data_IF_042987148245
#
_entry.id   IF_042987148245
#
_cell.length_a   1.000
_cell.length_b   1.000
_cell.length_c   1.000
_cell.angle_alpha   90.00
_cell.angle_beta   90.00
_cell.angle_gamma   90.00
#
_symmetry.space_group_name_H-M   'P 1'
#
loop_
_entity.id
_entity.type
_entity.pdbx_description
1 polymer ?
#
# COMPACT_ATOMS: atom_id res chain seq x y z
N UNK A 1 18.78 -30.96 47.50
CA UNK A 1 19.91 -30.36 47.14
C UNK A 1 19.56 -30.54 45.86
N UNK A 2 18.79 -30.56 44.78
CA UNK A 2 18.72 -30.65 43.61
C UNK A 2 17.75 -29.67 42.78
N UNK A 3 17.00 -28.53 43.77
CA UNK A 3 16.04 -27.91 43.51
C UNK A 3 16.75 -26.43 42.80
N UNK A 4 17.47 -25.85 43.55
CA UNK A 4 18.46 -24.77 43.50
C UNK A 4 18.89 -24.54 41.85
N UNK A 5 19.45 -25.36 41.46
CA UNK A 5 20.47 -25.41 40.27
C UNK A 5 19.72 -25.60 38.86
N UNK A 6 18.06 -25.87 38.92
CA UNK A 6 17.52 -26.09 37.65
C UNK A 6 16.60 -24.43 37.90
N UNK A 7 16.46 -23.97 38.86
CA UNK A 7 16.04 -23.05 38.85
C UNK A 7 17.29 -21.72 38.49
N UNK A 8 18.42 -21.63 38.84
CA UNK A 8 19.44 -20.80 38.47
C UNK A 8 19.81 -20.90 36.88
N UNK A 9 19.36 -22.35 36.51
CA UNK A 9 19.89 -22.05 34.71
C UNK A 9 18.57 -21.65 34.14
N UNK A 10 17.69 -21.34 34.71
CA UNK A 10 16.36 -21.23 33.79
C UNK A 10 16.51 -19.59 34.14
N UNK A 11 16.65 -19.03 35.02
CA UNK A 11 16.97 -17.57 35.56
C UNK A 11 18.22 -16.90 34.42
N UNK A 12 19.62 -17.73 34.32
CA UNK A 12 20.34 -17.59 33.28
C UNK A 12 19.81 -17.69 31.65
N UNK A 13 19.69 -18.47 31.34
CA UNK A 13 18.65 -18.94 30.23
C UNK A 13 17.67 -17.64 29.78
N UNK A 14 16.66 -17.31 31.10
CA UNK A 14 16.08 -16.28 30.63
C UNK A 14 16.66 -14.95 30.25
N UNK A 15 17.77 -14.75 31.24
CA UNK A 15 18.62 -13.38 31.33
C UNK A 15 19.29 -13.43 29.35
N UNK A 16 19.67 -14.62 29.04
CA UNK A 16 20.49 -14.56 28.03
C UNK A 16 18.99 -14.48 26.42
N UNK A 17 17.88 -14.31 26.66
CA UNK A 17 17.02 -14.45 25.94
C UNK A 17 16.50 -13.15 25.53
N UNK A 18 17.05 -11.95 27.07
CA UNK A 18 16.50 -10.70 26.89
C UNK A 18 17.52 -9.72 26.34
N UNK A 19 18.78 -9.82 26.02
CA UNK A 19 20.01 -9.22 25.71
C UNK A 19 20.29 -9.75 24.07
N UNK A 20 19.49 -10.31 23.37
CA UNK A 20 19.91 -10.47 22.08
C UNK A 20 19.32 -9.40 21.05
N UNK A 21 19.98 -8.27 20.72
CA UNK A 21 20.10 -7.64 19.85
C UNK A 21 19.55 -8.11 18.54
N UNK A 22 18.70 -7.64 17.88
CA UNK A 22 18.07 -8.63 16.52
C UNK A 22 19.38 -8.46 15.50
N UNK A 23 19.51 -9.95 15.32
CA UNK A 23 20.25 -10.01 14.44
C UNK A 23 20.56 -9.29 13.43
N UNK A 24 21.56 -8.36 12.80
CA UNK A 24 21.55 -7.62 11.22
C UNK A 24 21.01 -8.27 10.36
N UNK A 25 19.92 -7.72 9.99
CA UNK A 25 19.55 -8.15 8.78
C UNK A 25 20.42 -8.39 7.39
N UNK A 26 20.46 -9.48 6.85
CA UNK A 26 21.56 -9.70 6.15
C UNK A 26 21.11 -8.65 4.92
N UNK A 27 22.57 -7.73 4.42
CA UNK A 27 22.33 -7.02 3.64
C UNK A 27 21.67 -6.72 2.12
N UNK A 28 20.56 -6.51 2.73
CA UNK A 28 19.47 -6.28 1.34
C UNK A 28 19.94 -5.79 0.13
N UNK A 29 20.63 -6.16 -0.67
CA UNK A 29 20.70 -5.48 -2.32
C UNK A 29 19.59 -4.94 -2.56
N UNK A 30 19.45 -3.44 -2.55
CA UNK A 30 18.47 -2.35 -2.38
C UNK A 30 18.12 -2.52 -4.42
N UNK A 31 16.88 -3.29 -4.33
CA UNK A 31 16.36 -4.02 -5.41
C UNK A 31 16.18 -2.45 -6.87
N UNK A 32 15.91 -1.50 -6.37
CA UNK A 32 15.26 -0.34 -6.85
C UNK A 32 16.79 1.11 -6.58
N UNK A 33 17.85 0.31 -5.65
CA UNK A 33 19.00 1.06 -5.32
C UNK A 33 19.73 2.32 -6.87
N UNK A 34 18.95 3.25 -6.47
CA UNK A 34 18.81 4.59 -7.10
C UNK A 34 19.03 5.82 -5.88
N UNK A 35 20.27 6.02 -5.68
CA UNK A 35 20.42 6.79 -4.23
C UNK A 35 19.43 8.55 -4.12
N UNK A 36 18.73 7.29 -3.90
CA UNK A 36 17.68 8.68 -3.18
C UNK A 36 17.34 8.32 -1.89
N UNK A 37 18.14 9.85 -1.27
CA UNK A 37 18.12 10.12 0.27
C UNK A 37 19.43 9.54 0.71
N UNK A 38 20.55 10.67 0.44
CA UNK A 38 21.15 10.84 1.55
C UNK A 38 21.09 12.16 2.78
N UNK A 39 20.50 12.59 3.69
CA UNK A 39 20.83 13.78 4.14
C UNK A 39 22.36 13.35 4.75
N UNK A 40 23.17 13.99 4.08
CA UNK A 40 24.41 14.58 4.64
C UNK A 40 24.62 15.82 6.01
N UNK A 41 23.99 14.57 6.95
CA UNK A 41 24.34 15.70 8.35
C UNK A 41 25.82 15.08 8.94
N UNK A 42 26.71 16.43 8.64
CA UNK A 42 28.06 16.43 9.51
C UNK A 42 28.83 14.85 9.62
N UNK A 43 29.56 15.12 8.78
CA UNK A 43 31.02 13.55 9.02
C UNK A 43 32.25 14.03 8.34
N UNK A 44 33.75 14.53 9.09
CA UNK A 44 34.81 14.44 8.40
C UNK A 44 35.16 13.83 7.41
N UNK A 45 36.06 14.05 6.27
CA UNK A 45 36.70 13.04 5.35
C UNK A 45 37.57 11.79 5.75
N UNK A 46 36.78 10.73 5.20
CA UNK A 46 37.81 9.76 5.22
C UNK A 46 38.17 9.33 3.86
N UNK A 47 40.07 9.30 3.84
CA UNK A 47 40.84 9.58 3.18
C UNK A 47 40.30 8.00 2.06
N UNK A 48 40.63 8.45 0.89
CA UNK A 48 40.06 7.31 -0.31
C UNK A 48 40.94 6.44 -0.72
N UNK A 49 41.66 5.14 -0.45
CA UNK A 49 42.07 4.44 -1.40
C UNK A 49 41.84 4.35 -2.34
N UNK A 50 42.60 4.53 -3.51
CA UNK A 50 42.10 3.93 -5.06
C UNK A 50 42.24 2.63 -5.60
N UNK A 51 41.62 2.03 -5.62
CA UNK A 51 41.20 1.43 -7.01
C UNK A 51 39.35 0.78 -7.72
N UNK A 52 38.42 1.85 -8.31
CA UNK A 52 38.13 1.45 -9.68
C UNK A 52 37.60 2.89 -10.45
N UNK A 53 37.60 2.04 -11.76
CA UNK A 53 37.46 3.01 -12.91
C UNK A 53 35.51 3.29 -12.48
N UNK A 54 35.24 4.14 -11.90
CA UNK A 54 33.75 4.74 -11.97
C UNK A 54 34.02 5.92 -12.77
N UNK A 55 33.08 6.43 -13.75
CA UNK A 55 32.61 7.33 -14.64
C UNK A 55 32.45 8.60 -13.46
N UNK A 56 33.41 9.25 -14.30
CA UNK A 56 33.43 10.96 -13.18
C UNK A 56 32.07 11.03 -12.67
N UNK A 57 32.11 11.43 -11.30
CA UNK A 57 30.97 11.91 -10.93
C UNK A 57 29.91 12.82 -10.88
N UNK A 58 28.86 13.38 -11.59
CA UNK A 58 28.29 14.67 -11.63
C UNK A 58 28.40 14.93 -10.60
N UNK A 59 28.94 15.82 -10.09
CA UNK A 59 29.47 17.06 -9.16
C UNK A 59 29.58 18.07 -9.65
N UNK A 60 28.48 18.77 -10.26
CA UNK A 60 28.75 20.19 -10.22
C UNK A 60 27.31 20.46 -9.04
N UNK A 61 27.74 21.19 -8.33
CA UNK A 61 26.96 22.04 -7.23
C UNK A 61 25.74 23.29 -7.96
N UNK A 62 24.77 22.77 -8.30
CA UNK A 62 23.47 22.97 -9.26
C UNK A 62 23.18 23.84 -8.01
N UNK A 63 22.95 23.34 -6.87
CA UNK A 63 22.31 24.04 -5.88
C UNK A 63 22.61 25.28 -5.77
N UNK A 64 21.56 26.20 -5.53
CA UNK A 64 22.07 27.71 -5.07
C UNK A 64 22.41 28.37 -6.53
N UNK A 65 22.55 27.69 -7.37
CA UNK A 65 22.67 28.29 -9.04
C UNK A 65 21.07 28.51 -9.88
N UNK A 66 21.39 29.83 -10.25
CA UNK A 66 20.84 30.16 -11.69
C UNK A 66 20.71 29.67 -12.70
N UNK A 67 19.42 28.44 -13.18
CA UNK A 67 19.35 27.86 -14.59
C UNK A 67 18.31 28.15 -15.36
N UNK A 68 18.13 29.16 -16.37
CA UNK A 68 17.27 30.32 -17.20
C UNK A 68 16.80 31.06 -16.39
N UNK A 69 15.17 30.25 -16.01
CA UNK A 69 14.21 31.43 -15.14
C UNK A 69 13.97 30.29 -13.48
N UNK A 70 15.02 29.53 -12.98
CA UNK A 70 15.07 28.48 -12.30
C UNK A 70 16.22 29.00 -10.85
N UNK A 71 15.96 29.05 -10.13
CA UNK A 71 16.57 28.94 -8.71
C UNK A 71 16.74 27.50 -8.11
N UNK A 72 18.00 26.75 -8.29
CA UNK A 72 17.83 25.60 -7.80
C UNK A 72 17.96 25.30 -6.49
N UNK A 73 17.06 24.61 -5.54
CA UNK A 73 17.38 24.79 -4.36
C UNK A 73 18.25 23.36 -3.42
N UNK A 74 16.97 22.05 -3.73
CA UNK A 74 17.56 20.99 -3.52
C UNK A 74 17.57 19.96 -4.16
N UNK A 75 18.64 19.05 -4.03
CA UNK A 75 18.42 17.84 -4.94
C UNK A 75 17.61 17.08 -3.86
N UNK A 76 16.40 16.40 -4.78
CA UNK A 76 14.95 15.58 -4.22
C UNK A 76 15.42 14.05 -4.52
N UNK A 77 16.45 14.12 -6.14
CA UNK A 77 16.49 12.62 -6.30
C UNK A 77 17.47 12.47 -7.88
N UNK A 78 18.45 11.09 -7.67
CA UNK A 78 18.79 10.90 -9.11
C UNK A 78 18.56 9.69 -9.32
N UNK A 79 18.26 9.76 -10.93
CA UNK A 79 17.96 8.66 -11.92
C UNK A 79 19.26 7.79 -12.51
N UNK A 80 18.93 6.81 -13.32
CA UNK A 80 19.89 6.82 -14.19
C UNK A 80 20.56 7.25 -15.32
N UNK A 81 19.71 8.28 -15.65
CA UNK A 81 20.14 9.34 -16.83
C UNK A 81 19.91 11.01 -16.49
N UNK A 82 19.48 10.49 -15.16
CA UNK A 82 19.14 12.72 -14.46
C UNK A 82 19.16 12.96 -13.07
N UNK A 83 18.96 13.91 -12.65
CA UNK A 83 18.91 14.22 -11.36
C UNK A 83 17.69 15.31 -11.62
N UNK A 84 17.16 15.24 -10.52
CA UNK A 84 15.91 15.94 -9.86
C UNK A 84 16.26 16.95 -8.75
N UNK A 85 15.85 18.13 -9.32
CA UNK A 85 16.14 19.07 -8.09
C UNK A 85 14.19 19.60 -7.56
N UNK A 86 14.43 20.27 -6.64
CA UNK A 86 13.46 21.58 -6.30
C UNK A 86 13.89 22.56 -6.88
N UNK A 87 13.54 23.14 -7.24
CA UNK A 87 13.66 24.60 -7.85
C UNK A 87 12.77 25.92 -7.72
N UNK A 88 12.83 26.92 -7.51
CA UNK A 88 11.85 28.18 -7.68
C UNK A 88 11.63 28.43 -9.13
N UNK A 89 10.59 28.58 -9.68
CA UNK A 89 10.45 29.24 -10.45
C UNK A 89 10.67 30.88 -10.46
N UNK A 90 11.35 31.66 -10.71
CA UNK A 90 11.42 32.92 -10.66
C UNK A 90 10.26 33.37 -11.03
N UNK A 91 9.95 33.63 -12.45
CA UNK A 91 8.42 34.36 -13.36
C UNK A 91 7.33 34.44 -12.24
N UNK A 92 7.13 33.14 -12.03
CA UNK A 92 5.75 32.75 -11.62
C UNK A 92 5.87 32.28 -9.92
N UNK A 93 6.80 32.77 -9.39
CA UNK A 93 7.05 32.96 -8.17
C UNK A 93 6.89 31.80 -7.26
N UNK A 94 6.84 30.28 -8.13
CA UNK A 94 6.35 29.39 -7.37
C UNK A 94 7.57 27.94 -7.09
N UNK A 95 7.13 27.06 -6.63
CA UNK A 95 8.10 26.12 -6.28
C UNK A 95 7.44 24.97 -7.59
N UNK A 96 8.89 24.81 -8.20
CA UNK A 96 8.84 23.51 -9.00
C UNK A 96 9.81 22.58 -8.92
N UNK A 97 9.99 20.89 -9.84
CA UNK A 97 10.24 20.35 -9.66
C UNK A 97 11.29 20.55 -11.25
N UNK A 98 12.72 20.05 -11.09
CA UNK A 98 13.43 20.11 -11.84
C UNK A 98 14.14 19.04 -12.51
N UNK A 99 13.59 18.08 -13.64
CA UNK A 99 14.66 16.86 -14.16
C UNK A 99 15.77 17.49 -14.97
N UNK A 100 16.97 17.12 -14.77
CA UNK A 100 17.81 17.39 -15.66
C UNK A 100 18.82 16.84 -16.27
N UNK A 101 19.11 15.93 -17.29
CA UNK A 101 19.32 15.15 -17.92
C UNK A 101 20.82 15.42 -18.28
N UNK A 102 21.62 13.97 -17.83
CA UNK A 102 23.07 14.03 -18.03
C UNK A 102 23.49 14.80 -18.65
N UNK A 103 24.60 15.64 -18.82
CA UNK A 103 24.82 16.45 -19.87
C UNK A 103 26.80 15.71 -20.61
N UNK A 104 26.84 14.95 -19.52
CA UNK A 104 28.18 13.99 -19.77
C UNK A 104 27.36 12.81 -20.47
N UNK A 105 26.49 12.49 -20.40
CA UNK A 105 25.31 10.99 -21.31
C UNK A 105 25.02 11.73 -22.24
N UNK A 106 24.47 12.58 -22.45
CA UNK A 106 24.09 13.93 -23.34
C UNK A 106 25.54 14.00 -24.59
N UNK A 107 26.43 14.30 -24.19
CA UNK A 107 27.51 14.39 -24.84
C UNK A 107 28.61 13.52 -25.80
N UNK A 108 28.17 12.36 -24.92
CA UNK A 108 28.45 10.85 -25.38
C UNK A 108 27.39 10.26 -26.38
N UNK A 109 25.91 10.63 -25.87
CA UNK A 109 25.25 10.25 -27.34
C UNK A 109 23.92 11.42 -27.19
N UNK A 110 24.19 12.00 -28.38
CA UNK A 110 23.22 13.52 -28.14
C UNK A 110 21.54 13.02 -28.90
N UNK A 111 21.70 11.91 -29.23
CA UNK A 111 20.16 11.37 -29.68
C UNK A 111 19.18 11.09 -28.23
N UNK A 112 20.22 11.17 -26.91
CA UNK A 112 19.24 10.90 -25.60
C UNK A 112 18.51 12.38 -25.32
N UNK A 113 19.12 13.36 -25.38
CA UNK A 113 18.32 14.78 -25.42
C UNK A 113 16.93 14.60 -26.24
N UNK A 114 16.68 14.14 -27.51
CA UNK A 114 15.94 14.46 -28.23
C UNK A 114 14.70 12.99 -27.86
N UNK A 115 14.91 12.17 -27.26
CA UNK A 115 14.53 11.03 -26.70
C UNK A 115 13.78 11.66 -25.52
N UNK A 116 14.14 12.21 -24.53
CA UNK A 116 13.91 12.59 -23.50
C UNK A 116 13.01 14.29 -23.31
N UNK A 117 13.23 14.49 -24.61
CA UNK A 117 11.98 15.72 -25.26
C UNK A 117 10.58 15.25 -25.71
N UNK A 118 11.34 13.82 -26.37
CA UNK A 118 9.76 13.51 -26.92
C UNK A 118 9.18 12.95 -25.89
N UNK A 119 9.81 11.89 -24.92
CA UNK A 119 8.86 11.39 -23.95
C UNK A 119 8.11 12.88 -23.43
N UNK A 120 8.90 13.62 -22.66
CA UNK A 120 8.39 14.63 -21.78
C UNK A 120 6.85 15.39 -22.83
N UNK A 121 6.91 15.28 -23.97
CA UNK A 121 6.12 16.13 -24.60
C UNK A 121 5.05 14.87 -24.64
N UNK A 122 5.49 13.65 -24.99
CA UNK A 122 4.30 12.60 -25.23
C UNK A 122 3.46 12.87 -24.38
N UNK A 123 3.87 13.06 -22.67
CA UNK A 123 3.61 13.42 -21.38
C UNK A 123 2.93 14.42 -20.95
N UNK A 124 2.92 15.62 -21.62
CA UNK A 124 2.79 16.92 -21.21
C UNK A 124 1.12 17.19 -21.82
N UNK A 125 0.56 16.27 -22.64
CA UNK A 125 -0.48 16.48 -22.42
C UNK A 125 -1.92 15.62 -21.53
N UNK A 126 -1.13 14.74 -20.77
CA UNK A 126 -1.46 13.95 -19.89
C UNK A 126 -1.99 14.74 -18.50
N UNK A 127 -3.35 15.19 -18.47
CA UNK A 127 -3.22 15.96 -17.19
C UNK A 127 -4.82 15.13 -16.37
N UNK A 128 -4.27 14.81 -15.30
CA UNK A 128 -4.89 13.58 -14.56
C UNK A 128 -4.58 13.86 -12.70
N UNK A 129 -5.49 13.77 -11.76
CA UNK A 129 -5.19 13.96 -10.62
C UNK A 129 -3.76 13.19 -10.06
N UNK A 130 -3.50 12.02 -10.39
CA UNK A 130 -2.47 10.72 -9.98
C UNK A 130 -1.37 11.23 -11.17
N UNK A 131 -1.29 11.96 -11.82
CA UNK A 131 -0.59 11.95 -12.77
C UNK A 131 0.48 13.28 -12.42
N UNK A 132 1.92 13.28 -12.44
CA UNK A 132 2.39 14.23 -11.76
C UNK A 132 2.58 15.27 -13.38
N UNK A 133 2.27 16.66 -12.95
CA UNK A 133 1.96 17.47 -14.86
C UNK A 133 4.04 17.54 -14.82
N UNK A 134 3.83 18.04 -16.24
CA UNK A 134 4.72 18.51 -17.33
C UNK A 134 4.44 20.05 -16.97
N UNK A 135 5.45 20.99 -16.67
CA UNK A 135 5.21 21.94 -17.07
C UNK A 135 5.31 22.66 -18.19
N UNK A 136 7.02 22.76 -18.23
CA UNK A 136 7.80 23.01 -19.36
C UNK A 136 9.00 22.32 -19.62
N UNK A 137 9.83 22.53 -20.72
CA UNK A 137 11.22 22.19 -21.42
C UNK A 137 12.07 23.27 -21.53
N UNK A 138 12.77 22.74 -21.39
CA UNK A 138 13.90 24.00 -21.37
C UNK A 138 15.52 23.24 -22.00
N UNK A 139 16.23 24.31 -22.07
CA UNK A 139 17.70 24.19 -22.41
C UNK A 139 18.35 25.66 -21.57
N UNK A 140 19.51 25.48 -20.57
CA UNK A 140 20.57 26.65 -20.57
C UNK A 140 22.01 26.13 -20.05
N UNK A 141 22.71 27.04 -20.10
CA UNK A 141 24.07 26.53 -19.80
C UNK A 141 24.49 25.24 -19.99
N UNK A 142 24.37 24.42 -21.58
CA UNK A 142 24.42 23.61 -21.92
C UNK A 142 23.78 22.16 -20.68
N UNK A 143 22.90 22.58 -19.95
CA UNK A 143 21.98 21.86 -19.40
C UNK A 143 20.44 21.39 -20.17
N UNK A 144 20.23 20.56 -20.25
CA UNK A 144 18.26 20.40 -20.45
C UNK A 144 17.78 19.44 -19.52
N UNK A 145 16.31 20.22 -19.38
CA UNK A 145 15.65 19.48 -18.06
C UNK A 145 14.20 19.67 -18.91
N UNK A 146 13.69 19.45 -17.66
CA UNK A 146 12.13 19.50 -17.58
C UNK A 146 11.33 20.01 -16.42
N UNK A 147 10.84 20.97 -16.49
CA UNK A 147 10.04 21.70 -15.16
C UNK A 147 8.89 20.57 -14.86
N UNK A 148 8.36 20.33 -13.91
CA UNK A 148 7.30 19.44 -13.36
C UNK A 148 6.61 19.96 -11.76
N UNK A 149 5.84 19.42 -11.90
CA UNK A 149 4.85 19.62 -10.88
C UNK A 149 5.66 19.17 -9.18
N UNK A 150 5.69 20.03 -8.48
CA UNK A 150 7.06 19.86 -7.20
C UNK A 150 5.06 19.25 -5.88
N UNK A 151 5.43 18.15 -5.58
CA UNK A 151 4.24 17.88 -4.63
C UNK A 151 5.16 17.68 -3.18
N UNK A 152 4.54 18.48 -2.49
CA UNK A 152 4.67 18.87 -1.31
C UNK A 152 4.99 18.09 0.10
N UNK A 153 5.52 17.36 0.47
CA UNK A 153 5.73 16.54 1.84
C UNK A 153 5.83 14.85 1.23
N UNK A 154 5.68 14.82 0.20
CA UNK A 154 5.26 13.66 -0.92
C UNK A 154 7.20 12.85 -0.71
N UNK A 155 6.98 11.33 -0.86
CA UNK A 155 7.85 10.11 -0.14
C UNK A 155 7.63 9.51 -1.54
N UNK A 156 8.53 8.79 -1.79
CA UNK A 156 8.33 7.77 -3.01
C UNK A 156 7.45 6.36 -2.00
N UNK A 157 7.01 5.63 -2.67
CA UNK A 157 6.15 4.62 -2.25
C UNK A 157 7.44 3.16 -1.56
N UNK A 158 8.76 3.65 -2.61
CA UNK A 158 9.84 2.82 -2.27
C UNK A 158 10.29 3.24 -0.83
N UNK A 159 10.73 4.64 -0.49
CA UNK A 159 11.47 5.15 0.56
C UNK A 159 10.05 4.83 1.86
N UNK A 160 9.08 4.93 1.35
CA UNK A 160 7.51 4.37 2.64
C UNK A 160 7.82 3.46 2.84
N UNK A 161 8.15 2.20 1.90
CA UNK A 161 8.04 0.77 2.17
C UNK A 161 9.33 0.57 2.81
N UNK A 162 10.50 0.70 2.15
CA UNK A 162 11.81 0.88 3.05
C UNK A 162 12.05 1.66 4.41
N UNK A 163 11.26 2.42 4.89
CA UNK A 163 11.38 3.33 5.97
C UNK A 163 10.15 2.36 7.40
N UNK A 164 9.08 1.91 6.51
CA UNK A 164 8.14 1.75 7.50
C UNK A 164 7.30 0.03 7.12
N UNK A 165 7.69 -0.27 6.21
CA UNK A 165 7.81 -1.87 6.07
C UNK A 165 6.37 -2.29 4.68
N UNK A 166 5.74 -3.13 5.04
CA UNK A 166 4.80 -3.44 3.99
C UNK A 166 3.46 -2.77 4.06
N UNK A 167 2.77 -2.57 3.18
CA UNK A 167 1.95 -1.46 3.17
C UNK A 167 0.55 -2.49 3.61
N UNK A 168 -0.58 -2.31 4.85
CA UNK A 168 -2.08 -3.09 4.52
C UNK A 168 -2.35 -3.06 3.46
N UNK A 169 -3.10 -4.12 3.46
CA UNK A 169 -3.61 -4.90 2.02
C UNK A 169 -4.46 -3.60 0.84
N UNK A 170 -5.49 -3.61 2.20
CA UNK A 170 -6.11 -2.03 1.67
C UNK A 170 -5.66 -0.53 1.31
N UNK A 171 -5.06 -0.19 1.99
CA UNK A 171 -3.92 0.73 1.83
C UNK A 171 -3.03 0.45 0.11
N UNK A 172 -2.23 -0.89 0.48
CA UNK A 172 -1.86 -0.93 -1.07
C UNK A 172 -3.03 -0.97 -1.82
N UNK A 173 -4.11 -1.08 -2.00
CA UNK A 173 -4.67 -2.13 -3.29
C UNK A 173 -5.19 -0.40 -3.35
N UNK A 174 -5.84 0.32 -2.45
CA UNK A 174 -6.20 1.65 -3.15
C UNK A 174 -5.22 2.54 -3.41
N UNK A 175 -3.84 2.31 -3.43
CA UNK A 175 -2.70 3.07 -3.54
C UNK A 175 -2.54 2.61 -5.03
N UNK A 176 -2.70 1.44 -5.71
CA UNK A 176 -2.05 0.59 -6.87
C UNK A 176 -3.54 1.31 -7.58
N UNK A 177 -4.94 0.96 -7.20
CA UNK A 177 -5.81 1.54 -7.83
C UNK A 177 -5.68 3.34 -8.48
N UNK A 178 -5.24 3.76 -7.64
CA UNK A 178 -4.85 5.51 -8.04
C UNK A 178 -4.08 5.07 -9.10
N UNK A 179 -2.63 4.39 -9.01
CA UNK A 179 -1.57 4.32 -10.59
C UNK A 179 -2.65 3.83 -11.38
N UNK A 180 -3.51 2.62 -11.76
CA UNK A 180 -3.80 2.14 -12.16
C UNK A 180 -4.89 3.65 -13.03
N UNK A 181 -5.39 4.20 -12.19
CA UNK A 181 -6.13 5.28 -13.12
C UNK A 181 -4.98 6.12 -13.46
N UNK A 182 -4.17 6.42 -13.10
CA UNK A 182 -3.09 7.25 -13.91
C UNK A 182 -2.70 6.57 -15.34
N UNK A 183 -2.17 5.59 -15.23
CA UNK A 183 -1.96 4.13 -16.30
C UNK A 183 -3.43 4.66 -17.31
N UNK A 184 -4.66 4.08 -17.10
CA UNK A 184 -5.72 4.15 -18.00
C UNK A 184 -5.74 5.46 -18.57
N UNK A 185 -5.13 6.81 -18.21
CA UNK A 185 -5.32 7.92 -19.18
C UNK A 185 -4.22 8.10 -20.09
N UNK A 186 -2.75 7.39 -18.98
CA UNK A 186 -2.21 7.58 -20.37
C UNK A 186 -2.27 6.55 -21.79
N UNK A 187 -2.66 5.22 -21.22
CA UNK A 187 -3.23 4.17 -22.25
C UNK A 187 -4.21 4.77 -23.36
N UNK A 188 -5.35 5.55 -23.06
CA UNK A 188 -6.22 6.14 -23.63
C UNK A 188 -5.39 7.09 -24.30
N UNK A 189 -4.44 8.15 -24.11
CA UNK A 189 -3.76 8.42 -25.08
C UNK A 189 -2.68 7.99 -25.87
N UNK A 190 -2.50 6.37 -26.05
CA UNK A 190 -1.97 5.99 -26.85
C UNK A 190 -0.48 5.79 -26.22
N UNK A 191 -0.25 6.59 -24.81
CA UNK A 191 1.23 6.51 -23.78
C UNK A 191 1.56 5.02 -23.13
N UNK A 192 2.37 4.43 -23.64
CA UNK A 192 2.44 3.40 -22.34
C UNK A 192 3.38 3.60 -21.11
N UNK A 193 3.84 3.79 -20.28
CA UNK A 193 4.22 3.71 -18.89
C UNK A 193 6.13 3.29 -18.79
N UNK A 194 5.92 2.26 -19.19
CA UNK A 194 7.71 1.33 -19.40
C UNK A 194 8.12 1.69 -18.13
N UNK A 195 7.96 1.75 -17.45
CA UNK A 195 8.84 1.96 -15.96
C UNK A 195 8.12 2.23 -14.92
N UNK A 196 6.83 1.32 -14.56
CA UNK A 196 5.96 1.57 -13.56
C UNK A 196 6.73 0.89 -12.62
N UNK A 197 7.25 1.33 -11.65
CA UNK A 197 8.11 0.72 -10.21
C UNK A 197 7.47 1.69 -8.72
N UNK A 198 7.50 1.28 -7.88
CA UNK A 198 7.07 1.65 -6.19
C UNK A 198 8.06 3.65 -6.71
N UNK A 199 9.62 3.61 -6.91
CA UNK A 199 10.20 4.44 -6.72
C UNK A 199 9.76 5.93 -7.56
N UNK A 200 8.96 5.30 -8.53
CA UNK A 200 8.25 6.16 -9.34
C UNK A 200 6.73 6.94 -9.34
N UNK A 201 6.39 6.73 -7.81
CA UNK A 201 4.99 6.62 -7.54
C UNK A 201 5.52 7.40 -6.01
N UNK A 202 4.92 8.94 -6.38
CA UNK A 202 5.13 9.60 -4.90
C UNK A 202 3.42 9.08 -4.17
N UNK A 203 3.81 9.29 -2.79
CA UNK A 203 3.06 9.04 -1.84
C UNK A 203 2.53 10.42 -1.27
N UNK A 204 1.78 11.26 -1.40
CA UNK A 204 1.46 12.86 -0.71
C UNK A 204 1.01 12.68 0.71
N UNK A 205 0.98 13.74 1.24
CA UNK A 205 1.08 14.22 2.90
C UNK A 205 -0.22 13.75 2.94
N UNK A 206 -1.62 13.87 1.88
CA UNK A 206 -2.59 13.30 2.11
C UNK A 206 -3.49 11.75 1.92
N UNK A 207 -1.81 10.92 1.87
CA UNK A 207 -2.25 9.39 1.43
C UNK A 207 -2.48 9.02 0.31
N UNK A 208 -2.71 10.06 -0.60
CA UNK A 208 -2.73 9.71 -2.35
C UNK A 208 -1.17 9.42 -2.96
N UNK A 209 -1.48 8.55 -4.00
CA UNK A 209 -0.22 8.16 -4.88
C UNK A 209 -0.52 9.02 -6.10
N UNK A 210 0.46 9.25 -6.66
CA UNK A 210 0.61 10.28 -7.89
C UNK A 210 2.38 9.70 -8.56
N UNK A 211 2.24 9.49 -10.37
CA UNK A 211 2.83 8.65 -10.75
C UNK A 211 3.51 9.50 -11.10
N UNK A 212 5.07 9.32 -11.53
CA UNK A 212 6.00 10.18 -11.99
C UNK A 212 6.49 9.80 -12.93
N UNK A 213 7.50 10.47 -13.72
CA UNK A 213 8.24 9.66 -15.08
C UNK A 213 7.77 8.79 -15.69
N UNK A 214 7.10 9.14 -16.69
CA UNK A 214 6.90 8.46 -17.92
C UNK A 214 7.79 8.01 -18.79
N UNK A 215 8.48 6.74 -18.49
CA UNK A 215 9.77 6.58 -18.57
C UNK A 215 10.83 7.32 -19.40
N UNK A 216 11.25 8.59 -19.00
CA UNK A 216 12.19 9.15 -19.90
C UNK A 216 13.56 8.60 -20.13
N UNK A 217 13.54 7.17 -20.26
CA UNK A 217 15.18 6.55 -20.55
C UNK A 217 14.67 5.04 -21.20
N UNK A 218 13.69 4.41 -21.90
CA UNK A 218 13.95 3.47 -22.86
C UNK A 218 13.61 3.17 -24.12
N UNK A 219 13.83 4.23 -25.19
CA UNK A 219 14.41 3.73 -26.63
C UNK A 219 14.65 2.44 -27.10
N UNK A 220 14.27 1.57 -26.83
CA UNK A 220 15.02 0.52 -27.84
C UNK A 220 16.28 0.32 -28.12
N UNK A 221 17.46 0.33 -26.68
CA UNK A 221 18.39 0.15 -26.59
C UNK A 221 18.60 -1.47 -26.56
N UNK A 222 18.18 -2.05 -27.55
CA UNK A 222 18.18 -3.70 -27.20
C UNK A 222 19.17 -4.59 -26.37
N UNK A 223 18.50 -4.82 -25.05
CA UNK A 223 19.47 -5.54 -23.98
C UNK A 223 19.81 -7.01 -24.59
N UNK A 224 20.70 -6.82 -25.76
CA UNK A 224 20.95 -7.76 -26.62
C UNK A 224 22.54 -8.16 -26.65
N UNK A 225 23.67 -7.26 -25.01
CA UNK A 225 24.76 -7.35 -24.52
C UNK A 225 24.65 -7.88 -23.59
N UNK A 226 25.44 -9.11 -23.41
CA UNK A 226 25.88 -10.03 -22.05
C UNK A 226 26.38 -9.74 -21.00
N UNK A 227 27.57 -8.23 -21.07
CA UNK A 227 27.83 -7.63 -20.23
C UNK A 227 26.87 -6.14 -19.68
N UNK A 228 26.23 -5.87 -19.93
CA UNK A 228 25.85 -4.29 -19.66
C UNK A 228 25.71 -4.31 -18.22
N UNK A 229 26.71 -3.51 -17.36
CA UNK A 229 25.83 -3.26 -16.16
C UNK A 229 24.16 -2.69 -15.50
N UNK A 230 23.48 -3.69 -14.96
CA UNK A 230 21.85 -2.60 -14.89
C UNK A 230 22.11 -1.37 -14.73
N UNK A 231 21.63 -0.72 -15.35
CA UNK A 231 21.33 0.63 -15.61
C UNK A 231 20.01 0.43 -15.72
N UNK A 232 19.02 0.54 -15.18
CA UNK A 232 17.80 0.22 -14.62
C UNK A 232 17.44 -1.08 -14.02
N UNK A 233 16.09 -1.27 -13.92
CA UNK A 233 15.58 -2.04 -12.95
C UNK A 233 14.72 -3.09 -13.32
N UNK A 234 15.34 -4.04 -14.08
CA UNK A 234 14.42 -5.08 -14.95
C UNK A 234 13.58 -5.82 -13.58
N UNK A 235 13.72 -5.73 -12.41
CA UNK A 235 12.86 -6.41 -11.37
C UNK A 235 11.54 -6.27 -11.64
N UNK A 236 11.21 -5.55 -12.41
CA UNK A 236 9.73 -4.66 -12.54
C UNK A 236 9.17 -4.98 -14.52
N UNK A 237 10.03 -5.61 -15.30
CA UNK A 237 10.19 -5.36 -16.28
C UNK A 237 9.59 -7.01 -17.04
N UNK A 238 8.01 -6.22 -17.24
CA UNK A 238 7.37 -7.56 -18.18
C UNK A 238 7.97 -8.57 -18.83
N UNK A 239 7.87 -9.89 -19.09
CA UNK A 239 8.74 -11.00 -19.60
C UNK A 239 8.87 -11.46 -20.71
N UNK A 240 8.39 -9.99 -21.81
CA UNK A 240 7.76 -10.25 -23.05
C UNK A 240 8.81 -9.35 -23.47
N UNK A 241 9.22 -7.55 -22.51
CA UNK A 241 9.98 -6.99 -23.33
C UNK A 241 11.72 -7.58 -23.21
N UNK A 242 11.76 -8.70 -22.96
CA UNK A 242 13.24 -9.20 -22.67
C UNK A 242 13.52 -9.77 -23.74
N UNK A 243 12.23 -10.20 -24.26
CA UNK A 243 12.27 -11.10 -25.85
C UNK A 243 11.95 -9.86 -27.11
N UNK A 244 12.19 -8.34 -26.89
CA UNK A 244 12.24 -7.65 -27.45
C UNK A 244 10.58 -6.96 -28.12
N UNK A 245 10.10 -7.96 -28.10
CA UNK A 245 8.73 -7.48 -28.04
C UNK A 245 8.15 -6.08 -27.28
N UNK A 246 7.13 -5.12 -28.12
CA UNK A 246 7.35 -3.85 -27.47
C UNK A 246 6.58 -3.69 -26.60
N UNK A 247 6.53 -3.27 -25.92
CA UNK A 247 5.96 -2.49 -24.22
C UNK A 247 4.38 -1.97 -25.08
N UNK A 248 3.32 -2.27 -23.64
CA UNK A 248 1.77 -2.50 -24.12
C UNK A 248 1.43 -2.07 -22.77
N UNK A 249 0.15 -1.97 -22.55
CA UNK A 249 -0.59 -1.65 -21.73
C UNK A 249 -0.06 -2.99 -20.57
N UNK A 250 -0.41 -3.73 -21.33
CA UNK A 250 0.03 -5.13 -20.29
C UNK A 250 1.38 -5.69 -19.93
N UNK A 251 1.94 -4.90 -20.70
CA UNK A 251 3.57 -4.47 -19.87
C UNK A 251 3.12 -3.78 -18.69
N UNK A 252 2.68 -2.34 -18.78
CA UNK A 252 2.30 -1.97 -17.21
C UNK A 252 1.66 -2.55 -16.21
N UNK A 253 0.80 -3.44 -16.76
CA UNK A 253 -0.09 -3.91 -15.78
C UNK A 253 0.79 -5.07 -15.16
N UNK A 254 1.53 -6.15 -15.76
CA UNK A 254 2.97 -6.45 -15.45
C UNK A 254 3.46 -5.95 -14.23
N UNK A 255 4.15 -4.62 -14.23
CA UNK A 255 4.99 -4.04 -13.53
C UNK A 255 4.33 -3.40 -12.32
N UNK A 256 2.71 -3.33 -12.82
CA UNK A 256 1.61 -3.00 -11.17
C UNK A 256 1.69 -4.16 -10.34
N UNK A 257 1.81 -5.61 -11.28
CA UNK A 257 1.37 -7.02 -10.34
C UNK A 257 3.10 -6.44 -9.41
N UNK A 258 3.96 -6.65 -9.71
CA UNK A 258 5.05 -6.81 -9.08
C UNK A 258 5.41 -5.64 -7.66
N UNK A 259 5.60 -4.25 -8.68
CA UNK A 259 4.59 -2.92 -7.12
C UNK A 259 3.87 -3.85 -6.18
N UNK A 260 2.48 -4.43 -6.49
CA UNK A 260 1.42 -4.53 -5.84
C UNK A 260 1.97 -5.46 -5.06
N UNK A 261 2.43 -6.68 -5.16
CA UNK A 261 3.41 -7.68 -4.80
C UNK A 261 4.54 -7.12 -3.53
N UNK A 262 5.31 -6.50 -3.97
CA UNK A 262 6.02 -5.72 -3.25
C UNK A 262 5.69 -4.98 -2.52
N UNK A 263 4.55 -4.32 -2.35
CA UNK A 263 4.15 -3.44 -1.40
C UNK A 263 3.16 -4.03 -0.58
N UNK A 264 2.41 -5.30 -0.30
CA UNK A 264 1.77 -6.18 0.04
C UNK A 264 3.57 -7.11 1.05
N UNK A 265 4.02 -7.70 0.71
CA UNK A 265 5.29 -8.42 1.58
C UNK A 265 6.60 -8.02 1.85
N UNK A 266 7.05 -6.46 1.44
CA UNK A 266 8.70 -6.17 1.42
C UNK A 266 9.16 -6.60 0.77
N UNK A 267 8.83 -7.79 -0.07
CA UNK A 267 9.41 -8.68 -1.01
C UNK A 267 9.59 -8.26 -2.85
N UNK A 268 10.72 -8.51 -3.51
CA UNK A 268 10.01 -8.74 -5.04
C UNK A 268 9.62 -10.33 -5.20
N UNK A 269 8.86 -10.41 -5.87
CA UNK A 269 8.49 -12.32 -6.37
C UNK A 269 10.20 -12.52 -7.31
N UNK A 270 10.69 -11.88 -8.05
CA UNK A 270 12.26 -12.30 -8.81
C UNK A 270 13.16 -11.10 -8.01
N UNK A 271 14.03 -12.19 -8.26
CA UNK A 271 15.33 -11.60 -7.23
C UNK A 271 16.64 -12.14 -7.80
N UNK A 272 17.43 -11.33 -8.71
CA UNK A 272 18.87 -12.44 -9.03
C UNK A 272 20.23 -10.85 -9.02
N UNK A 273 21.10 -11.50 -8.61
CA UNK A 273 22.57 -10.52 -9.22
C UNK A 273 22.99 -10.73 -10.41
N UNK A 274 22.21 -11.60 -11.37
CA UNK A 274 22.70 -11.71 -12.86
C UNK A 274 21.49 -11.82 -13.68
N UNK A 275 21.72 -10.47 -14.39
CA UNK A 275 20.60 -10.13 -15.61
C UNK A 275 19.99 -11.72 -16.33
N UNK A 276 20.50 -12.64 -16.55
CA UNK A 276 20.32 -13.91 -17.31
C UNK A 276 19.07 -14.47 -16.85
N UNK A 277 19.60 -14.47 -15.25
CA UNK A 277 18.83 -15.31 -14.36
C UNK A 277 17.49 -14.58 -13.94
N UNK A 278 17.88 -13.44 -13.66
CA UNK A 278 16.48 -12.89 -14.03
C UNK A 278 15.72 -12.80 -15.07
N UNK A 279 16.04 -12.45 -15.98
CA UNK A 279 15.09 -12.76 -16.91
C UNK A 279 14.42 -13.65 -17.14
N UNK A 280 15.15 -15.54 -16.44
CA UNK A 280 14.39 -16.70 -17.14
C UNK A 280 13.65 -16.30 -15.58
N UNK A 281 14.02 -16.14 -14.42
CA UNK A 281 13.00 -16.12 -13.16
C UNK A 281 11.39 -15.23 -14.07
N UNK A 282 11.74 -14.62 -14.12
CA UNK A 282 10.13 -13.85 -14.96
C UNK A 282 9.95 -14.64 -16.44
N UNK A 283 10.65 -14.67 -16.89
CA UNK A 283 9.56 -16.13 -18.35
C UNK A 283 9.17 -16.78 -18.03
N UNK A 284 9.63 -17.66 -16.45
CA UNK A 284 9.49 -19.40 -16.53
C UNK A 284 9.10 -19.91 -15.14
N UNK A 285 9.67 -19.10 -14.33
CA UNK A 285 9.38 -19.65 -13.00
C UNK A 285 7.69 -18.98 -12.13
N UNK A 286 7.51 -19.93 -11.81
CA UNK A 286 6.01 -19.80 -11.29
C UNK A 286 5.86 -18.39 -10.26
N UNK A 287 5.37 -17.55 -10.01
CA UNK A 287 5.23 -16.47 -8.72
C UNK A 287 4.52 -17.20 -7.79
N UNK A 288 5.94 -16.68 -6.53
CA UNK A 288 6.12 -17.38 -4.53
C UNK A 288 4.54 -17.17 -4.52
N UNK A 289 4.26 -18.07 -3.49
CA UNK A 289 2.49 -17.88 -3.17
C UNK A 289 2.39 -17.07 -2.15
N UNK A 290 1.70 -15.77 -2.46
CA UNK A 290 1.10 -14.71 -1.56
C UNK A 290 0.77 -15.26 -0.30
N UNK A 291 0.17 -16.56 0.02
CA UNK A 291 -0.64 -16.97 1.28
C UNK A 291 0.99 -17.86 2.26
N UNK A 292 1.78 -17.81 1.16
CA UNK A 292 2.72 -18.57 2.05
C UNK A 292 3.51 -17.51 3.10
N UNK A 293 3.55 -16.44 2.47
CA UNK A 293 3.78 -15.05 3.06
C UNK A 293 3.15 -14.04 3.69
N UNK A 294 1.89 -14.24 3.78
CA UNK A 294 1.07 -12.97 4.24
C UNK A 294 -0.06 -14.07 4.55
N UNK A 295 -0.30 -15.10 5.67
CA UNK A 295 -1.18 -16.04 6.39
C UNK A 295 -2.36 -15.22 6.70
N UNK A 296 -3.67 -15.54 5.97
CA UNK A 296 -4.87 -14.76 5.89
C UNK A 296 -4.71 -13.33 4.90
N UNK A 297 -4.16 -13.54 4.32
CA UNK A 297 -5.08 -12.59 2.50
C UNK A 297 -5.75 -13.17 2.10
N UNK A 298 -6.39 -12.55 1.84
CA UNK A 298 -7.70 -12.82 1.00
C UNK A 298 -7.44 -13.74 -0.29
N UNK A 299 -8.13 -14.47 -0.58
CA UNK A 299 -7.62 -15.49 -1.78
C UNK A 299 -7.93 -14.51 -3.06
N UNK A 300 -8.95 -13.75 -3.02
CA UNK A 300 -8.99 -13.13 -4.82
C UNK A 300 -8.15 -12.33 -4.70
N UNK A 301 -7.32 -11.50 -3.61
CA UNK A 301 -6.39 -10.50 -4.24
C UNK A 301 -5.03 -11.48 -4.57
N UNK A 302 -5.10 -12.19 -4.02
CA UNK A 302 -3.93 -13.04 -4.29
C UNK A 302 -3.62 -13.75 -6.10
N UNK A 303 -5.37 -13.76 -6.33
CA UNK A 303 -6.02 -14.25 -7.48
C UNK A 303 -5.35 -13.10 -8.45
N UNK A 304 -5.78 -12.09 -8.09
CA UNK A 304 -5.54 -10.34 -8.95
C UNK A 304 -4.58 -10.29 -9.12
N UNK A 305 -3.47 -10.13 -8.16
CA UNK A 305 -2.27 -9.91 -7.92
C UNK A 305 -1.34 -11.52 -9.25
N UNK A 306 -1.49 -12.30 -8.90
CA UNK A 306 -1.29 -13.93 -9.65
C UNK A 306 -1.77 -13.26 -11.04
N UNK A 307 -3.06 -13.00 -11.33
CA UNK A 307 -3.53 -12.47 -13.36
C UNK A 307 -2.25 -11.80 -13.59
N UNK A 308 -2.20 -10.61 -12.81
CA UNK A 308 -1.08 -9.66 -13.00
C UNK A 308 -0.12 -9.79 -13.95
N UNK A 309 0.57 -10.93 -13.06
CA UNK A 309 2.22 -11.58 -13.12
C UNK A 309 1.92 -12.99 -13.87
N UNK A 310 1.06 -13.05 -14.71
CA UNK A 310 0.77 -13.88 -15.42
C UNK A 310 2.37 -13.73 -16.51
N UNK A 311 2.79 -14.91 -16.92
CA UNK A 311 3.72 -14.73 -18.30
C UNK A 311 3.37 -14.19 -19.77
N UNK A 312 2.56 -14.90 -20.10
CA UNK A 312 1.58 -14.73 -21.62
C UNK A 312 0.82 -13.14 -21.20
N UNK A 313 0.99 -11.90 -21.80
CA UNK A 313 0.34 -10.70 -22.11
C UNK A 313 -1.05 -10.55 -21.89
N UNK A 314 -1.79 -11.76 -23.09
CA UNK A 314 -2.87 -12.33 -23.17
C UNK A 314 -3.78 -12.62 -21.97
N UNK A 315 -2.95 -13.48 -20.75
CA UNK A 315 -3.75 -14.24 -19.73
C UNK A 315 -3.91 -12.98 -18.58
N UNK A 316 -2.95 -11.72 -18.75
CA UNK A 316 -3.39 -10.69 -17.82
C UNK A 316 -5.01 -9.43 -18.11
N UNK A 317 -4.60 -8.61 -17.04
CA UNK A 317 -6.03 -7.76 -17.42
C UNK A 317 -5.83 -7.14 -19.12
N UNK A 318 -6.64 -7.44 -19.86
CA UNK A 318 -7.27 -6.47 -20.89
C UNK A 318 -6.69 -5.13 -21.14
N UNK A 319 -6.91 -4.68 -20.01
CA UNK A 319 -6.42 -2.60 -19.73
C UNK A 319 -6.77 -2.53 -17.91
N UNK A 320 -5.60 -1.21 -17.90
CA UNK A 320 -5.65 -0.69 -17.04
C UNK A 320 -7.55 -0.36 -15.89
N UNK A 321 -8.00 -0.08 -16.73
CA UNK A 321 -9.70 0.34 -16.63
C UNK A 321 -10.31 -0.89 -16.12
N UNK A 322 -10.34 -2.32 -16.60
CA UNK A 322 -10.59 -3.70 -15.99
C UNK A 322 -9.78 -4.09 -14.70
N UNK A 323 -8.76 -3.68 -14.54
CA UNK A 323 -7.83 -4.04 -13.64
C UNK A 323 -8.32 -3.41 -12.48
N UNK A 324 -8.87 -2.01 -12.49
CA UNK A 324 -9.13 -1.03 -11.49
C UNK A 324 -10.29 -1.55 -11.32
N UNK A 325 -11.47 -1.48 -11.78
CA UNK A 325 -12.67 -2.13 -11.53
C UNK A 325 -12.64 -3.02 -10.04
N UNK A 326 -12.18 -4.44 -10.73
CA UNK A 326 -11.81 -5.49 -9.93
C UNK A 326 -11.29 -5.18 -8.80
N UNK A 327 -9.85 -4.25 -8.84
CA UNK A 327 -9.59 -3.81 -7.36
C UNK A 327 -10.55 -3.13 -7.20
N UNK A 328 -11.38 -2.39 -7.19
CA UNK A 328 -12.34 -1.54 -6.56
C UNK A 328 -13.27 -2.65 -5.88
N UNK A 329 -13.98 -3.43 -6.24
CA UNK A 329 -14.43 -4.47 -5.25
C UNK A 329 -14.06 -5.32 -4.37
N UNK A 330 -12.27 -5.24 -4.86
CA UNK A 330 -11.42 -5.75 -3.37
C UNK A 330 -11.24 -5.11 -2.32
N UNK A 331 -11.11 -3.71 -2.93
CA UNK A 331 -11.34 -2.63 -1.39
C UNK A 331 -12.12 -2.82 -0.87
N UNK A 332 -13.59 -2.78 -0.86
CA UNK A 332 -14.84 -2.95 -0.26
C UNK A 332 -14.71 -4.55 0.77
N UNK A 333 -13.50 -5.63 0.60
CA UNK A 333 -13.47 -6.65 0.93
C UNK A 333 -12.89 -6.80 2.08
N UNK A 334 -11.41 -5.69 1.72
CA UNK A 334 -10.53 -5.68 1.88
C UNK A 334 -10.63 -4.47 3.48
N UNK A 335 -11.86 -4.04 3.03
CA UNK A 335 -11.76 -3.03 4.52
C UNK A 335 -12.13 -3.12 6.32
N UNK A 336 -10.88 -2.71 6.40
CA UNK A 336 -10.95 -2.88 8.07
C UNK A 336 -11.85 -2.92 8.61
N UNK A 337 -12.46 -3.69 9.75
CA UNK A 337 -13.81 -3.72 10.66
C UNK A 337 -14.11 -2.51 11.46
N UNK A 338 -13.00 -1.94 11.86
CA UNK A 338 -12.54 -0.87 12.88
C UNK A 338 -12.98 0.64 11.98
N UNK A 339 -12.28 0.39 11.06
CA UNK A 339 -12.53 1.85 10.06
C UNK A 339 -14.11 1.81 9.49
N UNK A 340 -14.94 0.75 9.15
CA UNK A 340 -16.09 0.10 8.53
C UNK A 340 -16.41 0.48 9.65
N UNK A 341 -16.80 0.54 11.34
CA UNK A 341 -17.25 0.63 11.90
C UNK A 341 -17.48 2.13 12.80
N UNK A 342 -16.14 3.07 12.38
CA UNK A 342 -15.94 4.63 12.82
C UNK A 342 -16.76 5.11 12.05
N UNK A 343 -16.97 4.95 10.53
CA UNK A 343 -17.48 5.47 9.93
C UNK A 343 -19.18 5.23 9.78
N UNK A 344 -19.44 4.03 10.11
CA UNK A 344 -20.50 3.34 10.53
C UNK A 344 -21.83 4.00 11.67
N UNK A 345 -20.91 4.41 12.59
CA UNK A 345 -20.81 5.32 13.55
C UNK A 345 -20.81 6.97 13.81
N UNK A 346 -20.10 7.49 12.64
CA UNK A 346 -20.42 8.99 12.20
C UNK A 346 -20.88 10.00 12.72
N UNK A 347 -20.96 10.78 13.75
CA UNK A 347 -21.98 11.60 13.45
C UNK A 347 -23.08 10.91 15.03
N UNK A 348 -22.42 9.68 15.58
CA UNK A 348 -22.97 9.14 16.62
C UNK A 348 -22.62 9.24 17.95
N UNK A 349 -23.10 9.68 18.86
CA UNK A 349 -22.14 9.44 20.21
C UNK A 349 -22.25 8.56 20.45
N UNK A 350 -20.72 8.03 21.00
CA UNK A 350 -20.79 6.27 20.98
C UNK A 350 -18.81 6.96 20.94
N UNK A 351 -18.34 5.62 21.95
CA UNK A 351 -17.13 5.43 22.13
C UNK A 351 -17.02 4.02 21.77
N UNK A 352 -15.70 3.49 21.07
CA UNK A 352 -15.46 2.68 20.12
C UNK A 352 -13.94 1.80 21.05
N UNK A 353 -14.44 0.90 21.11
CA UNK A 353 -13.28 -0.02 21.86
C UNK A 353 -12.73 -1.23 21.71
N UNK A 354 -11.55 -1.63 21.17
CA UNK A 354 -11.07 -3.23 20.62
C UNK A 354 -9.81 -2.92 19.44
N UNK A 355 -10.23 -4.17 18.90
CA UNK A 355 -9.00 -4.09 18.25
C UNK A 355 -9.38 -5.68 16.97
N UNK A 356 -8.87 -5.16 15.81
CA UNK A 356 -9.32 -6.63 14.64
C UNK A 356 -10.17 -7.11 14.68
N UNK A 357 -10.92 -8.08 15.61
CA UNK A 357 -11.85 -8.48 15.22
C UNK A 357 -13.01 -8.58 16.26
N UNK A 358 -13.01 -7.85 17.21
CA UNK A 358 -14.02 -7.31 18.84
C UNK A 358 -13.71 -6.36 18.67
N UNK A 359 -14.79 -5.82 18.94
CA UNK A 359 -15.10 -4.55 19.13
C UNK A 359 -16.67 -4.19 20.22
N UNK A 360 -15.98 -3.01 21.22
CA UNK A 360 -17.16 -2.60 22.41
C UNK A 360 -17.52 -1.46 21.54
N UNK A 361 -19.05 -1.07 21.12
CA UNK A 361 -19.63 0.16 21.28
C UNK A 361 -20.27 0.39 22.21
N UNK A 362 -19.97 1.49 23.12
CA UNK A 362 -20.31 2.45 24.16
C UNK A 362 -21.64 3.36 23.72
N UNK A 363 -22.55 3.33 23.70
CA UNK A 363 -23.58 4.16 23.75
C UNK A 363 -24.59 4.51 24.83
N UNK A 364 -23.86 6.11 24.96
CA UNK A 364 -24.51 6.82 26.34
C UNK A 364 -26.06 6.81 25.96
N UNK A 365 -26.64 6.55 27.58
CA UNK A 365 -28.28 6.34 27.83
C UNK A 365 -28.59 7.56 28.87
N UNK A 366 -29.98 7.61 28.72
CA UNK A 366 -29.75 9.06 29.94
C UNK A 366 -29.48 8.16 31.51
N UNK A 367 -29.44 9.28 32.67
CA UNK A 367 -28.70 8.82 33.88
C UNK A 367 -27.48 8.32 33.58
N UNK A 368 -26.99 9.05 32.93
CA UNK A 368 -25.24 8.75 32.56
C UNK A 368 -25.30 7.20 32.87
N UNK A 369 -26.19 6.39 32.08
CA UNK A 369 -25.91 4.94 31.91
C UNK A 369 -25.40 4.65 30.27
N UNK A 370 -24.92 3.50 30.12
CA UNK A 370 -24.03 3.18 29.28
C UNK A 370 -24.56 1.78 28.69
N UNK A 371 -25.22 1.83 27.10
CA UNK A 371 -25.25 0.35 26.37
C UNK A 371 -24.22 -0.09 26.11
N UNK A 372 -23.63 -1.29 26.50
CA UNK A 372 -22.91 -1.69 25.55
C UNK A 372 -23.07 -2.35 24.47
N UNK A 373 -22.77 -2.55 23.21
CA UNK A 373 -22.95 -3.10 21.95
C UNK A 373 -21.38 -4.11 21.82
N UNK A 374 -21.45 -5.28 21.83
CA UNK A 374 -20.06 -6.01 21.22
C UNK A 374 -20.66 -6.52 19.55
N UNK A 375 -19.31 -6.12 18.98
CA UNK A 375 -19.57 -6.54 17.15
C UNK A 375 -18.27 -7.54 17.45
N UNK A 376 -18.28 -8.88 16.86
CA UNK A 376 -17.79 -10.11 16.46
C UNK A 376 -17.61 -10.03 14.58
N UNK A 377 -16.23 -10.00 14.28
CA UNK A 377 -15.80 -10.80 13.03
C UNK A 377 -15.77 -12.35 13.20
N UNK A 378 -16.33 -12.37 12.74
CA UNK A 378 -16.26 -14.29 12.58
C UNK A 378 -16.09 -14.54 11.08
N UNK A 379 -15.31 -15.57 10.91
CA UNK A 379 -14.65 -16.37 9.70
C UNK A 379 -16.01 -17.36 9.19
N UNK A 380 -15.93 -17.73 7.95
CA UNK A 380 -17.10 -18.92 7.78
C UNK A 380 -16.91 -20.15 7.69
N UNK A 381 -17.61 -21.02 7.43
CA UNK A 381 -16.92 -22.30 7.46
C UNK A 381 -15.79 -22.58 6.37
N UNK A 382 -14.59 -23.22 6.89
CA UNK A 382 -13.48 -23.93 6.07
C UNK A 382 -13.71 -23.94 4.71
N UNK A 383 -13.24 -22.99 3.88
CA UNK A 383 -12.99 -23.26 2.89
C UNK A 383 -14.30 -22.19 1.79
N UNK A 384 -14.71 -21.41 2.48
CA UNK A 384 -15.63 -20.43 1.87
C UNK A 384 -15.08 -19.10 2.89
N UNK A 385 -14.32 -18.17 2.18
CA UNK A 385 -13.91 -16.99 2.25
C UNK A 385 -15.32 -16.11 2.66
N UNK A 386 -15.90 -16.21 3.16
CA UNK A 386 -16.94 -15.33 3.42
C UNK A 386 -16.85 -14.91 5.29
N UNK A 387 -17.00 -13.81 5.38
CA UNK A 387 -17.00 -13.30 7.02
C UNK A 387 -18.22 -12.77 7.44
N UNK A 388 -18.67 -12.93 8.87
CA UNK A 388 -20.05 -12.82 9.17
C UNK A 388 -19.65 -11.84 10.68
N UNK A 389 -20.52 -10.74 10.44
CA UNK A 389 -20.35 -9.58 11.39
C UNK A 389 -21.48 -10.03 12.54
N UNK A 390 -21.25 -10.09 13.63
CA UNK A 390 -22.05 -10.88 14.97
C UNK A 390 -22.17 -9.13 15.64
N UNK A 391 -23.38 -8.82 15.19
CA UNK A 391 -23.56 -7.70 16.39
C UNK A 391 -24.61 -8.00 18.29
N UNK A 392 -24.20 -7.75 18.86
CA UNK A 392 -24.78 -8.28 20.07
C UNK A 392 -24.62 -7.59 21.01
N UNK A 393 -25.66 -7.26 22.32
CA UNK A 393 -25.67 -6.39 23.24
C UNK A 393 -26.47 -7.49 24.40
N UNK A 394 -25.86 -7.14 25.48
CA UNK A 394 -26.44 -8.25 26.46
C UNK A 394 -27.63 -7.50 27.84
N UNK A 395 -28.84 -8.23 27.84
CA UNK A 395 -29.93 -7.73 27.83
C UNK A 395 -29.94 -8.29 29.69
N UNK A 396 -28.93 -8.87 30.23
CA UNK A 396 -29.08 -9.26 31.81
C UNK A 396 -28.54 -11.19 31.38
N UNK A 397 -28.77 -11.67 32.66
CA UNK A 397 -28.06 -12.86 33.36
C UNK A 397 -29.14 -13.97 32.77
N UNK A 398 -28.64 -15.04 31.88
CA UNK A 398 -29.78 -16.26 31.79
C UNK A 398 -30.43 -16.97 32.60
N UNK A 399 -31.12 -16.09 33.58
CA UNK A 399 -31.39 -17.13 34.85
C UNK A 399 -33.11 -18.08 34.06
N UNK A 400 -33.53 -19.42 35.01
CA UNK A 400 -34.13 -19.87 34.33
C UNK A 400 -35.85 -19.23 34.18
N UNK A 401 -35.80 -18.78 35.30
CA UNK A 401 -37.54 -17.65 35.38
C UNK A 401 -37.07 -16.58 34.01
N UNK A 402 -36.27 -16.16 33.28
CA UNK A 402 -36.51 -15.71 31.92
C UNK A 402 -36.69 -16.44 31.34
N UNK A 403 -36.43 -17.52 30.74
CA UNK A 403 -36.73 -18.59 29.59
C UNK A 403 -37.98 -18.53 28.70
N UNK A 404 -39.07 -18.39 29.37
CA UNK A 404 -40.27 -18.50 28.91
C UNK A 404 -40.57 -17.44 28.33
N UNK A 405 -40.38 -16.14 28.75
CA UNK A 405 -40.51 -14.83 28.53
C UNK A 405 -39.45 -14.21 27.14
N UNK A 406 -38.26 -14.89 27.35
CA UNK A 406 -37.25 -14.88 26.48
C UNK A 406 -38.06 -15.48 24.91
N UNK A 407 -38.23 -16.67 24.79
CA UNK A 407 -39.07 -17.24 23.99
C UNK A 407 -40.12 -16.83 23.42
N UNK A 408 -41.15 -16.30 24.42
CA UNK A 408 -42.20 -15.74 24.08
C UNK A 408 -41.98 -14.57 22.78
N UNK A 409 -40.69 -13.44 23.61
CA UNK A 409 -40.43 -12.44 22.70
C UNK A 409 -40.17 -12.53 21.37
N UNK A 410 -39.15 -13.56 21.71
CA UNK A 410 -38.13 -14.09 20.27
C UNK A 410 -39.62 -14.23 18.87
N UNK A 411 -41.19 -14.83 19.53
CA UNK A 411 -41.99 -14.86 18.90
C UNK A 411 -42.34 -13.83 17.67
N UNK A 412 -42.33 -12.81 18.39
CA UNK A 412 -42.48 -11.25 18.18
C UNK A 412 -41.52 -10.28 17.74
N UNK A 413 -40.53 -10.60 17.62
CA UNK A 413 -39.25 -9.66 17.23
C UNK A 413 -39.38 -9.87 15.78
N UNK A 414 -38.85 -8.82 15.08
CA UNK A 414 -38.64 -8.29 13.96
C UNK A 414 -37.94 -8.57 13.73
N UNK A 415 -36.60 -8.20 14.30
CA UNK A 415 -35.47 -8.03 14.24
C UNK A 415 -34.68 -7.96 15.46
N UNK A 416 -33.21 -8.87 14.73
CA UNK A 416 -32.84 -9.94 15.38
C UNK A 416 -32.86 -11.04 16.79
N UNK A 417 -32.73 -11.40 16.87
CA UNK A 417 -32.63 -12.70 18.05
C UNK A 417 -32.34 -12.46 19.28
N UNK A 418 -32.99 -12.95 20.70
CA UNK A 418 -32.34 -13.42 21.74
C UNK A 418 -31.58 -14.78 21.44
N UNK A 419 -30.61 -15.09 22.04
CA UNK A 419 -30.03 -16.06 22.76
C UNK A 419 -29.02 -16.38 23.83
N UNK A 420 -28.69 -17.20 24.63
CA UNK A 420 -27.93 -17.39 25.22
C UNK A 420 -26.35 -17.67 24.92
N UNK A 421 -25.99 -16.33 25.12
CA UNK A 421 -24.45 -16.68 25.25
C UNK A 421 -23.34 -16.77 26.75
N UNK A 422 -22.34 -17.31 26.78
CA UNK A 422 -21.15 -16.79 27.31
C UNK A 422 -20.81 -15.75 27.48
N UNK A 423 -20.23 -14.84 28.28
CA UNK A 423 -20.18 -13.75 28.51
C UNK A 423 -19.48 -13.55 29.45
N UNK A 424 -17.91 -13.31 29.52
CA UNK A 424 -17.15 -13.47 30.66
C UNK A 424 -17.09 -14.20 31.53
N UNK A 425 -18.01 -15.49 30.72
CA UNK A 425 -18.09 -16.86 31.93
C UNK A 425 -19.07 -17.33 32.49
N UNK A 426 -20.14 -16.39 32.25
CA UNK A 426 -21.63 -16.15 32.86
C UNK A 426 -22.00 -16.37 31.57
N UNK A 427 -23.65 -17.38 32.07
CA UNK A 427 -24.34 -17.59 30.98
C UNK A 427 -25.23 -16.33 30.98
N UNK A 428 -25.41 -15.34 29.52
CA UNK A 428 -26.49 -13.49 29.57
C UNK A 428 -27.45 -14.29 28.65
N UNK A 429 -28.43 -13.51 28.35
CA UNK A 429 -29.45 -13.46 27.72
C UNK A 429 -28.91 -11.87 26.71
N UNK A 430 -29.03 -12.33 25.50
CA UNK A 430 -28.15 -11.29 24.28
C UNK A 430 -29.32 -10.97 23.50
N UNK A 431 -29.42 -10.32 23.04
CA UNK A 431 -30.01 -9.51 21.91
C UNK A 431 -29.06 -9.65 20.64
N UNK A 432 -29.24 -10.15 19.43
CA UNK A 432 -28.11 -10.41 18.69
C UNK A 432 -28.94 -10.50 17.30
N UNK A 433 -28.08 -10.52 16.17
CA UNK A 433 -27.78 -10.70 14.59
C UNK A 433 -26.89 -10.40 13.95
N UNK A 434 -26.48 -11.59 12.90
CA UNK A 434 -25.09 -11.77 12.15
C UNK A 434 -25.95 -11.23 10.66
N UNK A 435 -24.54 -10.61 10.40
CA UNK A 435 -25.07 -10.33 8.67
C UNK A 435 -23.36 -10.93 7.97
N UNK A 436 -23.40 -11.05 6.94
CA UNK A 436 -22.13 -11.47 5.94
C UNK A 436 -21.78 -10.10 6.29
N UNK A 437 -20.95 -10.23 6.13
CA UNK A 437 -19.60 -9.06 6.43
C UNK A 437 -19.61 -8.23 4.67
N UNK A 438 -19.82 -8.58 3.98
CA UNK A 438 -19.08 -8.29 2.49
C UNK A 438 -20.21 -7.41 2.09
N UNK A 439 -21.29 -7.84 2.45
CA UNK A 439 -22.92 -7.17 1.59
C UNK A 439 -23.42 -6.36 2.81
N UNK A 440 -22.47 -6.04 3.94
CA UNK A 440 -22.83 -4.59 4.63
C UNK A 440 -22.92 -3.10 4.46
N UNK A 441 -23.66 -2.39 4.65
CA UNK A 441 -23.22 -1.06 4.02
C UNK A 441 -23.10 -0.41 5.64
N UNK A 442 -22.62 0.83 5.39
CA UNK A 442 -22.29 1.74 6.72
C UNK A 442 -23.94 1.98 7.09
N UNK A 443 -24.56 2.83 6.89
CA UNK A 443 -26.27 2.82 7.22
C UNK A 443 -26.34 1.42 7.61
N UNK A 444 -26.84 0.40 6.86
CA UNK A 444 -27.30 -0.87 7.45
C UNK A 444 -26.57 -1.70 9.01
N UNK A 445 -25.34 -1.48 8.92
CA UNK A 445 -24.12 -1.50 10.20
C UNK A 445 -25.01 -0.76 11.06
N UNK A 446 -25.06 0.65 11.17
CA UNK A 446 -25.64 1.74 12.04
C UNK A 446 -26.84 1.56 12.59
N UNK A 447 -27.79 1.36 11.43
CA UNK A 447 -29.47 1.04 12.35
C UNK A 447 -29.26 -0.46 12.89
N UNK A 448 -28.04 -1.24 12.64
CA UNK A 448 -28.42 -2.62 13.20
C UNK A 448 -27.99 -2.54 14.87
N UNK A 449 -26.92 -1.66 15.11
CA UNK A 449 -26.04 -1.53 16.19
C UNK A 449 -26.95 -1.01 16.83
N UNK A 450 -27.63 0.63 16.75
CA UNK A 450 -28.95 1.05 17.19
C UNK A 450 -29.91 0.06 18.09
N UNK A 451 -30.49 -0.45 16.64
CA UNK A 451 -31.73 -0.97 17.08
C UNK A 451 -31.32 -2.60 17.93
N UNK A 452 -30.25 -3.02 17.91
CA UNK A 452 -30.08 -3.86 18.60
C UNK A 452 -30.02 -3.36 20.36
N UNK A 453 -29.37 -2.16 20.85
CA UNK A 453 -28.90 -1.08 21.61
C UNK A 453 -29.79 -1.11 22.31
N UNK A 454 -30.78 -0.32 21.72
CA UNK A 454 -32.38 -0.40 21.99
C UNK A 454 -33.37 -1.17 22.54
N UNK A 455 -33.34 -2.59 21.98
CA UNK A 455 -34.14 -3.37 22.07
C UNK A 455 -33.45 -4.18 23.30
N UNK A 456 -32.23 -4.14 23.34
CA UNK A 456 -31.36 -5.14 24.70
C UNK A 456 -31.24 -3.88 26.00
N UNK A 457 -31.78 -2.63 26.24
CA UNK A 457 -32.24 -1.79 27.04
C UNK A 457 -33.34 -2.14 27.34
N UNK A 458 -34.00 -2.30 26.26
CA UNK A 458 -35.64 -2.39 26.84
C UNK A 458 -36.06 -3.58 27.47
N UNK A 459 -35.35 -4.57 26.97
CA UNK A 459 -35.12 -6.14 27.58
C UNK A 459 -34.83 -5.94 28.83
N UNK A 460 -33.80 -5.63 29.23
CA UNK A 460 -33.09 -5.29 30.68
C UNK A 460 -34.12 -5.00 31.68
N UNK A 461 -34.93 -3.44 31.11
CA UNK A 461 -35.52 -3.15 31.95
C UNK A 461 -36.76 -3.58 32.24
N UNK A 462 -36.93 -4.12 31.12
CA UNK A 462 -38.56 -5.46 31.30
C UNK A 462 -38.13 -6.66 32.52
N UNK A 463 -36.74 -6.81 32.32
CA UNK A 463 -36.30 -8.04 32.97
C UNK A 463 -36.10 -7.76 34.85
N UNK A 464 -35.75 -6.51 34.98
CA UNK A 464 -35.39 -5.84 36.32
C UNK A 464 -36.97 -5.82 36.74
N UNK A 465 -38.08 -5.01 36.29
CA UNK A 465 -39.33 -5.17 36.58
C UNK A 465 -40.42 -6.34 36.86
N UNK A 466 -39.70 -7.45 36.20
CA UNK A 466 -40.21 -8.50 36.42
C UNK A 466 -39.76 -9.22 38.26
N UNK A 467 -38.38 -8.60 38.44
CA UNK A 467 -37.70 -9.30 39.98
C UNK A 467 -38.37 -8.17 40.70
N UNK A 468 -38.99 -7.03 40.63
CA UNK A 468 -40.28 -6.44 41.72
C UNK A 468 -41.20 -6.60 42.48
N UNK A 469 -41.57 -7.97 41.44
CA UNK A 469 -43.02 -8.89 41.15
C UNK A 469 -42.88 -10.47 42.23
#
# INVERSE_FOLDING_TARGET
MDDERLHAAAAVAAAALADAAPAPRPESIDPEATRLHVSRQGGRPITRTADSRLLPEWDDDLIGRKLAQYRILEDLGRGSMARVFKAWHLGLERTCALKIIDPNLVARRPILKDQFWAEARAAANLVHPQVVTIHNLGSDSGYHFIEMEYVPGSVSLRDSLVKHGPFEAQKAARLVRQVLGALSAAHRSGIVHRDVKPANVLLTADGEAKLADFGLAQTRAKLTGANLPLAGTPTFMAPELFGGTPASPQSDIYAVGVMFYYLLTGRLPFTSDKLATLINLHQGEPVPDLKAILPGVNSRLVDLVGRCLAKSPGDRFASADEMSEQLQVMIHQLRDTESFLRESLHGVDSFIQGSRDTFRVLLPQPNDRLQEVMIEVNDGEEGKDERYLSVFSVCGPAEPTYYGYALALNSRLTYGSLSIRYVLGAPMLVMSRTFVRDRMRVGDLRDAILEIAHNADRIEAQMTRMDLY
#
